data_IF_241684815002
#
_entry.id   IF_241684815002
#
_cell.length_a   1.000
_cell.length_b   1.000
_cell.length_c   1.000
_cell.angle_alpha   90.00
_cell.angle_beta   90.00
_cell.angle_gamma   90.00
#
_symmetry.space_group_name_H-M   'P 1'
#
loop_
_entity.id
_entity.type
_entity.pdbx_description
1 polymer ?
#
# COMPACT_ATOMS: atom_id res chain seq x y z
N UNK A 1 7.93 21.64 6.49
CA UNK A 1 7.07 20.33 6.51
C UNK A 1 6.33 20.15 5.14
N UNK A 2 6.42 19.01 4.86
CA UNK A 2 6.03 18.59 3.60
C UNK A 2 4.34 18.71 3.70
N UNK A 3 3.65 19.56 3.46
CA UNK A 3 2.54 19.36 2.97
C UNK A 3 1.77 18.53 2.21
N UNK A 4 1.84 17.51 2.61
CA UNK A 4 1.25 15.87 1.98
C UNK A 4 0.04 16.62 1.35
N UNK A 5 -0.03 16.42 0.24
CA UNK A 5 -1.13 16.86 -0.69
C UNK A 5 -1.58 15.36 -0.83
N UNK A 6 -3.29 15.66 -1.14
CA UNK A 6 -3.75 14.41 -1.36
C UNK A 6 -3.52 14.05 -2.77
N UNK A 7 -3.63 12.42 -2.36
CA UNK A 7 -2.96 11.72 -3.61
C UNK A 7 -3.76 10.49 -4.24
N UNK A 8 -4.80 10.38 -5.32
CA UNK A 8 -5.42 9.29 -5.43
C UNK A 8 -5.03 7.80 -5.53
N UNK A 9 -3.79 7.82 -6.18
CA UNK A 9 -2.99 6.63 -5.86
C UNK A 9 -2.76 6.09 -4.61
N UNK A 10 -2.55 7.05 -3.31
CA UNK A 10 -2.72 6.63 -1.88
C UNK A 10 -3.71 6.26 -1.79
N UNK A 11 -5.11 6.60 -2.30
CA UNK A 11 -6.16 6.72 -1.91
C UNK A 11 -6.61 5.26 -2.66
N UNK A 12 -6.26 4.87 -3.49
CA UNK A 12 -6.76 3.48 -4.10
C UNK A 12 -6.43 2.24 -3.30
N UNK A 13 -5.06 2.76 -2.89
CA UNK A 13 -4.04 1.62 -1.84
C UNK A 13 -4.55 1.38 -0.14
N UNK A 14 -5.11 2.48 -0.05
CA UNK A 14 -5.76 2.74 1.39
C UNK A 14 -6.97 1.72 1.48
N UNK A 15 -7.79 2.27 0.03
CA UNK A 15 -9.03 1.43 -0.23
C UNK A 15 -9.22 0.08 -0.36
N UNK A 16 -8.14 -0.52 -1.12
CA UNK A 16 -8.29 -2.05 -1.07
C UNK A 16 -7.45 -2.41 0.41
N UNK A 17 -7.01 -1.73 0.86
CA UNK A 17 -6.03 -2.07 2.41
C UNK A 17 -8.12 -2.24 3.50
N UNK A 18 -8.39 -1.02 3.36
CA UNK A 18 -9.81 -0.95 4.43
C UNK A 18 -10.77 -2.34 4.12
N UNK A 19 -11.13 -2.25 2.54
CA UNK A 19 -11.73 -3.23 2.54
C UNK A 19 -11.78 -4.51 2.75
N UNK A 20 -10.11 -5.02 1.91
CA UNK A 20 -9.21 -5.97 2.34
C UNK A 20 -9.61 -6.86 3.93
N UNK A 21 -9.13 -5.62 4.80
CA UNK A 21 -8.88 -5.96 6.58
C UNK A 21 -10.46 -5.92 6.77
N UNK A 22 -11.55 -5.25 6.13
CA UNK A 22 -12.99 -5.74 7.23
C UNK A 22 -13.60 -6.22 6.43
N UNK A 23 -13.74 -6.15 4.79
CA UNK A 23 -14.70 -7.23 4.04
C UNK A 23 -15.53 -5.87 3.74
N UNK A 24 -15.89 -4.80 4.02
CA UNK A 24 -16.91 -4.51 3.55
C UNK A 24 -16.37 -2.93 2.50
N UNK A 25 -17.17 -3.09 1.64
CA UNK A 25 -16.98 -1.88 0.60
C UNK A 25 -17.17 -0.56 0.90
N UNK A 26 -16.41 0.04 0.65
CA UNK A 26 -16.43 1.85 0.66
C UNK A 26 -17.37 2.44 -0.32
N UNK A 27 -17.79 1.80 -1.57
CA UNK A 27 -18.81 2.48 -2.54
C UNK A 27 -17.44 3.53 -3.55
N UNK A 28 -18.38 4.12 -4.32
CA UNK A 28 -17.75 5.13 -5.40
C UNK A 28 -16.77 5.97 -4.66
N UNK A 29 -17.13 6.84 -3.59
CA UNK A 29 -16.62 7.75 -2.94
C UNK A 29 -15.80 7.39 -2.17
N UNK A 30 -14.32 7.70 -1.70
CA UNK A 30 -13.94 7.13 -0.34
C UNK A 30 -14.11 7.77 0.15
N UNK A 31 -14.47 8.93 0.64
CA UNK A 31 -15.07 10.03 1.80
C UNK A 31 -16.09 9.81 2.42
N UNK A 32 -17.21 9.74 1.36
CA UNK A 32 -18.40 9.17 1.77
C UNK A 32 -18.58 7.96 2.40
N UNK A 33 -18.20 6.76 1.67
CA UNK A 33 -18.28 5.78 3.00
C UNK A 33 -17.98 5.26 3.54
N UNK A 34 -16.29 6.32 3.95
CA UNK A 34 -16.30 6.39 5.75
C UNK A 34 -17.08 7.31 6.71
N UNK A 35 -17.73 8.31 5.66
CA UNK A 35 -18.19 9.09 6.40
C UNK A 35 -19.62 8.56 7.94
N UNK A 36 -19.40 7.65 7.73
CA UNK A 36 -20.78 6.97 8.72
C UNK A 36 -19.71 6.38 9.45
N UNK A 37 -18.68 6.24 9.65
CA UNK A 37 -17.77 5.71 10.24
C UNK A 37 -17.55 4.70 11.01
N UNK A 38 -18.37 3.91 10.50
CA UNK A 38 -18.78 2.34 10.80
C UNK A 38 -18.06 1.50 10.30
N UNK A 39 -16.76 1.82 9.11
CA UNK A 39 -16.01 1.09 8.51
C UNK A 39 -14.42 1.18 9.15
N UNK A 40 -14.94 2.56 9.64
CA UNK A 40 -13.27 2.61 10.44
C UNK A 40 -13.31 2.49 12.23
N UNK A 41 -14.36 2.27 12.53
CA UNK A 41 -14.46 1.42 14.27
C UNK A 41 -14.06 -0.36 13.72
N UNK A 42 -14.84 -0.83 12.87
CA UNK A 42 -14.73 -2.35 12.27
C UNK A 42 -13.19 -2.25 11.76
N UNK A 43 -12.44 -1.33 10.96
CA UNK A 43 -10.86 -1.71 10.81
C UNK A 43 -10.49 -1.35 11.95
N UNK A 44 -10.18 -0.54 12.78
CA UNK A 44 -9.45 -0.63 14.07
C UNK A 44 -9.69 -1.71 15.11
N UNK A 45 -11.32 -2.21 15.09
CA UNK A 45 -11.06 -3.94 15.74
C UNK A 45 -10.88 -4.62 15.29
N UNK A 46 -10.21 -5.02 13.46
CA UNK A 46 -9.45 -5.95 13.11
C UNK A 46 -8.70 -5.90 13.61
N UNK A 47 -7.90 -4.85 13.49
CA UNK A 47 -6.31 -4.64 13.77
C UNK A 47 -5.88 -4.73 15.45
N UNK A 48 -6.51 -4.25 16.26
CA UNK A 48 -6.42 -4.64 17.94
C UNK A 48 -8.09 -4.93 17.94
N UNK A 49 -8.69 -6.09 18.47
CA UNK A 49 -10.14 -6.51 18.94
C UNK A 49 -10.40 -5.76 20.57
N UNK A 50 -11.42 -4.85 20.58
CA UNK A 50 -12.06 -4.37 21.88
C UNK A 50 -11.30 -2.79 21.41
N UNK A 51 -10.73 -2.47 20.32
CA UNK A 51 -10.56 -1.13 20.20
C UNK A 51 -11.84 -0.31 20.51
N UNK A 52 -13.35 -0.39 19.97
CA UNK A 52 -14.40 0.16 19.78
C UNK A 52 -15.50 -1.19 19.85
N UNK A 53 -15.80 -0.97 21.42
CA UNK A 53 -16.86 -1.81 22.43
C UNK A 53 -17.92 -1.65 21.65
N UNK A 54 -18.54 -0.54 21.14
CA UNK A 54 -19.70 -0.46 20.63
C UNK A 54 -19.64 0.28 19.22
N UNK A 55 -20.34 0.39 18.29
CA UNK A 55 -20.10 0.83 16.82
C UNK A 55 -21.67 1.00 16.85
N UNK A 56 -22.07 2.17 16.44
CA UNK A 56 -23.60 2.85 16.46
C UNK A 56 -24.50 2.89 15.07
N UNK A 57 -25.48 2.43 14.77
CA UNK A 57 -25.96 2.09 13.40
C UNK A 57 -25.91 3.88 13.27
N UNK A 58 -25.66 4.00 12.02
CA UNK A 58 -25.47 5.93 11.75
C UNK A 58 -26.78 5.79 10.81
N UNK A 59 -28.07 5.71 11.55
CA UNK A 59 -29.51 6.25 11.02
C UNK A 59 -29.62 7.63 11.59
N UNK A 60 -28.46 8.79 12.18
CA UNK A 60 -28.69 9.92 12.80
C UNK A 60 -27.08 10.22 12.60
N UNK A 61 -27.26 11.13 12.44
CA UNK A 61 -25.77 12.52 11.87
C UNK A 61 -24.72 12.45 13.39
N UNK A 62 -25.46 12.74 14.61
CA UNK A 62 -24.70 12.35 15.65
C UNK A 62 -24.54 10.92 16.12
N UNK A 63 -24.85 9.76 15.96
CA UNK A 63 -24.04 8.35 15.74
C UNK A 63 -22.69 8.28 15.02
N UNK A 64 -23.04 9.16 13.51
CA UNK A 64 -22.17 9.11 12.65
C UNK A 64 -20.85 9.52 13.29
N UNK A 65 -21.20 11.11 13.96
CA UNK A 65 -19.24 11.68 14.70
C UNK A 65 -19.30 10.58 15.84
N UNK A 66 -20.27 10.30 16.47
CA UNK A 66 -19.64 9.36 17.37
C UNK A 66 -18.89 7.73 17.18
N UNK A 67 -19.56 7.37 16.05
CA UNK A 67 -18.53 6.48 15.39
C UNK A 67 -17.33 7.34 15.51
N UNK A 68 -17.11 8.46 14.32
CA UNK A 68 -15.75 8.57 13.93
C UNK A 68 -14.72 9.00 15.24
N UNK A 69 -15.73 9.12 16.39
CA UNK A 69 -14.98 9.94 17.51
C UNK A 69 -14.43 8.59 18.07
N UNK A 70 -15.47 7.72 18.58
CA UNK A 70 -14.95 6.17 18.64
C UNK A 70 -13.02 5.78 18.29
N UNK A 71 -13.46 6.05 17.10
CA UNK A 71 -12.15 5.38 16.05
C UNK A 71 -11.22 6.29 16.25
N UNK A 72 -11.12 7.85 16.33
CA UNK A 72 -10.17 8.77 16.72
C UNK A 72 -9.32 8.39 18.05
N UNK A 73 -10.14 7.79 19.00
CA UNK A 73 -9.67 7.76 20.06
C UNK A 73 -9.05 6.01 20.20
N UNK A 74 -10.03 5.26 19.56
CA UNK A 74 -9.01 3.77 19.39
C UNK A 74 -7.06 4.44 18.81
N UNK A 75 -7.44 5.04 17.48
CA UNK A 75 -5.94 5.07 17.00
C UNK A 75 -5.22 5.72 17.92
N UNK A 76 -5.41 6.54 18.60
CA UNK A 76 -4.64 7.26 19.18
C UNK A 76 -3.84 6.24 20.51
N UNK A 77 -4.61 5.07 21.00
CA UNK A 77 -4.31 4.19 21.84
C UNK A 77 -3.36 3.25 21.19
N UNK A 78 -4.20 3.02 19.72
CA UNK A 78 -3.17 2.32 19.11
C UNK A 78 -1.60 2.72 18.80
N UNK A 79 -1.38 3.67 18.47
CA UNK A 79 0.19 4.66 18.82
C UNK A 79 0.33 5.58 17.69
N UNK A 80 -1.32 6.00 16.94
CA UNK A 80 -1.19 7.09 16.22
C UNK A 80 -1.01 8.39 16.52
N UNK A 81 0.16 9.17 16.39
CA UNK A 81 0.22 10.50 16.54
C UNK A 81 -0.98 11.59 16.79
N UNK A 82 -1.01 11.98 17.75
CA UNK A 82 -1.93 12.71 17.74
C UNK A 82 -2.12 14.17 16.49
N UNK A 83 -0.82 14.64 16.45
CA UNK A 83 -0.59 15.86 15.06
C UNK A 83 -0.81 15.16 13.76
N UNK A 84 -0.59 13.65 13.47
CA UNK A 84 -1.00 12.76 12.04
C UNK A 84 -2.88 12.70 12.19
N UNK A 85 -3.48 13.09 13.75
CA UNK A 85 -4.91 12.49 13.64
C UNK A 85 -5.64 13.43 13.34
N UNK A 86 -6.93 13.13 12.23
CA UNK A 86 -7.84 14.11 11.45
C UNK A 86 -8.92 14.36 12.90
N UNK A 87 -9.59 15.78 11.99
CA UNK A 87 -10.73 15.81 13.26
C UNK A 87 -12.10 15.20 12.73
N UNK A 88 -12.98 14.65 14.06
CA UNK A 88 -14.53 14.41 13.35
C UNK A 88 -15.17 15.03 11.67
N UNK A 89 -15.02 16.44 12.05
CA UNK A 89 -15.47 17.23 11.46
C UNK A 89 -14.50 17.18 9.50
N UNK A 90 -13.14 16.77 9.94
CA UNK A 90 -12.83 16.84 8.50
C UNK A 90 -13.24 15.89 7.82
N UNK A 91 -13.61 14.46 7.99
CA UNK A 91 -14.29 13.22 7.36
C UNK A 91 -16.21 14.11 7.67
N UNK A 92 -16.74 14.48 8.36
CA UNK A 92 -18.22 14.56 8.18
C UNK A 92 -18.47 15.74 7.54
N UNK A 93 -17.60 16.77 7.64
CA UNK A 93 -18.05 18.10 6.66
C UNK A 93 -17.10 17.64 5.67
N UNK A 94 -16.01 17.22 5.19
CA UNK A 94 -15.48 17.14 3.74
C UNK A 94 -14.66 18.38 3.97
N UNK A 95 -14.12 18.87 5.41
CA UNK A 95 -13.20 19.81 4.76
C UNK A 95 -12.11 19.79 4.52
N UNK A 96 -11.15 18.46 5.02
CA UNK A 96 -9.94 18.23 5.03
C UNK A 96 -9.65 16.69 4.86
N UNK A 97 -9.53 16.35 3.50
CA UNK A 97 -9.34 14.92 2.88
C UNK A 97 -8.05 14.56 3.32
N UNK A 98 -7.24 15.46 2.86
CA UNK A 98 -5.81 15.24 3.03
C UNK A 98 -5.46 14.95 4.37
N UNK A 99 -5.89 15.31 5.20
CA UNK A 99 -6.08 15.39 6.86
C UNK A 99 -6.08 13.50 7.25
N UNK A 100 -7.40 13.42 6.90
CA UNK A 100 -8.03 11.85 6.51
C UNK A 100 -6.75 11.00 6.06
N UNK A 101 -6.81 11.27 4.60
CA UNK A 101 -5.46 10.14 3.97
C UNK A 101 -4.34 9.99 5.13
N UNK A 102 -3.95 11.09 5.50
CA UNK A 102 -2.76 11.04 5.98
C UNK A 102 -3.00 10.27 7.55
N UNK A 103 -3.89 10.32 8.25
CA UNK A 103 -4.31 9.45 9.48
C UNK A 103 -4.20 7.87 8.99
N UNK A 104 -4.92 7.89 7.90
CA UNK A 104 -4.84 6.37 7.50
C UNK A 104 -3.80 5.77 7.00
N UNK A 105 -2.86 6.83 6.35
CA UNK A 105 -1.35 6.33 6.14
C UNK A 105 -0.22 6.12 7.34
N UNK A 106 -0.71 6.74 8.30
CA UNK A 106 0.29 6.42 9.80
C UNK A 106 -0.39 5.26 9.91
N UNK A 107 -1.73 5.31 10.65
CA UNK A 107 -2.62 4.14 10.85
C UNK A 107 -1.74 3.10 9.80
N UNK A 108 -1.80 2.46 9.20
CA UNK A 108 -1.31 1.61 8.42
C UNK A 108 0.08 1.25 8.70
N UNK A 109 0.66 2.23 8.38
CA UNK A 109 2.09 2.13 9.09
C UNK A 109 2.43 1.93 9.82
N UNK A 110 1.84 2.31 11.64
CA UNK A 110 1.67 1.26 12.51
C UNK A 110 0.71 -0.25 12.84
N UNK A 111 0.36 -0.53 12.37
CA UNK A 111 -0.45 -1.35 11.74
C UNK A 111 0.83 -2.68 11.33
N UNK A 112 1.86 -2.18 10.38
CA UNK A 112 2.44 -2.78 9.60
C UNK A 112 3.53 -3.10 11.03
N UNK A 113 3.87 -2.14 11.58
CA UNK A 113 5.34 -2.15 12.88
C UNK A 113 4.57 -3.53 13.88
N UNK A 114 3.12 -3.61 14.23
CA UNK A 114 2.47 -4.45 14.65
C UNK A 114 2.66 -5.86 14.40
N UNK A 115 2.82 -5.97 13.21
CA UNK A 115 2.75 -7.20 12.48
C UNK A 115 1.99 -7.49 11.63
N UNK A 116 0.96 -6.58 11.81
CA UNK A 116 -0.57 -6.66 10.72
C UNK A 116 0.01 -6.75 9.32
N UNK A 117 -0.73 -7.72 8.56
CA UNK A 117 -0.59 -7.29 6.80
C UNK A 117 -1.26 -6.21 6.26
N UNK A 118 -0.46 -5.54 6.41
CA UNK A 118 -0.59 -4.17 5.27
C UNK A 118 -0.03 -3.96 4.37
N UNK A 119 -0.66 -4.27 3.10
CA UNK A 119 -0.28 -4.40 1.86
C UNK A 119 -0.32 -3.36 1.02
N UNK A 120 -0.29 -2.40 1.90
CA UNK A 120 -0.05 -0.78 1.56
C UNK A 120 1.59 -0.85 0.29
N UNK A 121 1.56 -0.80 -0.80
CA UNK A 121 2.75 -0.30 -1.33
C UNK A 121 3.41 -1.85 -2.18
N UNK A 122 2.65 -2.83 -1.48
CA UNK A 122 3.07 -4.47 -2.23
C UNK A 122 2.63 -5.20 -3.37
N UNK A 123 1.26 -4.87 -3.52
CA UNK A 123 0.43 -4.92 -4.71
C UNK A 123 0.50 -4.20 -5.98
N UNK A 124 0.55 -2.70 -5.50
CA UNK A 124 1.15 -1.95 -6.67
C UNK A 124 2.01 -1.96 -7.61
N UNK A 125 3.46 -2.44 -6.78
CA UNK A 125 4.84 -2.52 -7.54
C UNK A 125 4.61 -3.58 -8.47
N UNK A 126 3.47 -4.34 -8.00
CA UNK A 126 3.43 -5.72 -9.20
C UNK A 126 2.82 -5.73 -10.18
N UNK A 127 1.27 -4.67 -10.26
CA UNK A 127 0.73 -4.49 -10.66
C UNK A 127 1.64 -2.96 -12.42
N UNK A 128 2.06 -1.98 -11.57
CA UNK A 128 2.61 -1.26 -11.87
C UNK A 128 3.88 -1.97 -13.15
N UNK A 129 4.43 -2.95 -12.50
CA UNK A 129 5.54 -3.51 -13.57
C UNK A 129 4.88 -4.31 -14.49
N UNK A 130 3.85 -4.50 -14.73
CA UNK A 130 2.81 -5.21 -15.48
C UNK A 130 2.32 -4.47 -16.46
N UNK A 131 2.23 -2.63 -16.25
CA UNK A 131 1.76 -2.01 -17.43
C UNK A 131 3.02 -1.02 -17.90
N UNK A 132 4.07 -1.78 -18.27
CA UNK A 132 5.17 -1.67 -19.17
C UNK A 132 4.86 -2.02 -20.64
N UNK A 133 3.72 -1.08 -21.25
CA UNK A 133 3.73 -1.22 -22.89
C UNK A 133 4.47 -2.51 -23.71
N UNK A 134 3.68 -3.43 -23.55
CA UNK A 134 4.37 -4.44 -24.88
C UNK A 134 4.18 -3.80 -26.31
N UNK A 135 5.04 -2.87 -26.81
CA UNK A 135 5.10 -2.45 -28.05
C UNK A 135 6.47 -1.85 -28.38
N UNK A 136 7.36 -2.24 -28.43
CA UNK A 136 8.71 -2.37 -29.13
C UNK A 136 9.44 -3.65 -29.10
N UNK A 137 8.84 -4.57 -29.11
CA UNK A 137 9.97 -6.11 -29.51
C UNK A 137 9.68 -6.00 -31.05
N UNK A 138 10.75 -4.70 -31.79
CA UNK A 138 10.96 -4.74 -32.89
C UNK A 138 11.47 -3.58 -33.37
N UNK A 139 12.87 -3.31 -33.39
CA UNK A 139 13.88 -3.94 -33.82
C UNK A 139 15.28 -3.64 -33.70
N UNK A 140 16.11 -4.90 -33.54
CA UNK A 140 17.44 -4.73 -32.71
C UNK A 140 18.06 -5.74 -33.59
N UNK A 141 17.95 -6.07 -35.12
CA UNK A 141 19.21 -7.03 -35.49
C UNK A 141 20.64 -6.16 -35.75
N UNK A 142 21.36 -5.75 -35.08
CA UNK A 142 22.47 -5.33 -35.26
C UNK A 142 23.32 -6.97 -35.07
N UNK A 143 23.68 -7.33 -36.22
CA UNK A 143 24.48 -8.07 -36.40
C UNK A 143 25.93 -8.08 -37.29
N UNK A 144 26.58 -7.06 -36.61
CA UNK A 144 28.36 -7.03 -37.41
C UNK A 144 29.14 -7.07 -35.91
N UNK A 145 30.23 -7.61 -35.95
CA UNK A 145 30.53 -8.62 -36.63
C UNK A 145 32.00 -9.16 -35.36
N UNK A 146 32.23 -10.15 -35.28
CA UNK A 146 34.21 -10.24 -35.18
C UNK A 146 33.92 -12.08 -35.15
N UNK A 147 34.20 -12.25 -36.65
CA UNK A 147 34.69 -13.39 -36.98
C UNK A 147 36.18 -13.89 -36.29
N UNK A 148 35.80 -14.70 -35.50
CA UNK A 148 37.21 -15.26 -34.72
C UNK A 148 38.28 -15.96 -35.24
N UNK A 149 39.44 -16.14 -35.21
CA UNK A 149 40.57 -16.83 -36.39
C UNK A 149 40.59 -18.30 -35.89
N UNK A 150 40.81 -18.85 -36.91
CA UNK A 150 40.58 -20.19 -37.33
C UNK A 150 41.94 -20.97 -36.77
N UNK A 151 42.53 -21.01 -35.78
CA UNK A 151 43.78 -21.76 -35.35
C UNK A 151 43.76 -22.98 -35.48
N UNK A 152 44.06 -24.06 -36.84
CA UNK A 152 44.11 -25.76 -36.78
C UNK A 152 45.53 -25.77 -35.59
N UNK A 153 45.22 -26.02 -34.86
CA UNK A 153 46.37 -26.75 -33.66
C UNK A 153 47.22 -27.88 -34.63
N UNK A 154 48.77 -27.23 -34.87
CA UNK A 154 49.48 -28.72 -35.62
C UNK A 154 50.65 -28.69 -34.34
N UNK A 155 50.74 -29.67 -33.54
CA UNK A 155 52.05 -29.92 -32.80
C UNK A 155 51.99 -31.36 -33.45
N UNK A 156 53.19 -31.42 -33.60
CA UNK A 156 54.51 -32.62 -33.76
C UNK A 156 54.66 -33.11 -33.06
N UNK A 157 55.25 -34.18 -32.26
CA UNK A 157 56.13 -34.95 -31.48
C UNK A 157 56.26 -34.36 -30.01
N UNK A 158 56.64 -35.78 -29.06
CA UNK A 158 57.67 -35.79 -28.14
C UNK A 158 56.64 -36.60 -26.86
N UNK A 159 57.12 -37.90 -27.55
CA UNK A 159 57.02 -39.01 -25.98
C UNK A 159 58.57 -38.43 -25.23
N UNK A 160 58.34 -38.69 -23.90
CA UNK A 160 59.16 -38.67 -22.74
C UNK A 160 58.39 -38.43 -21.39
N UNK A 161 58.20 -39.62 -20.84
CA UNK A 161 57.94 -39.74 -19.88
C UNK A 161 58.98 -40.33 -18.50
N UNK A 162 59.69 -39.67 -17.92
CA UNK A 162 60.34 -40.33 -16.93
C UNK A 162 60.43 -41.44 -15.60
N UNK A 163 61.20 -41.86 -15.06
CA UNK A 163 61.31 -43.08 -13.90
C UNK A 163 60.72 -44.57 -14.02
N UNK A 164 61.22 -45.28 -13.65
CA UNK A 164 62.07 -45.63 -12.73
C UNK A 164 62.35 -47.11 -12.82
#
# INVERSE_FOLDING_TARGET
>A
QLAQKYDPQRERELRAWIEGTTGRRIGDSFMDGLKDGVILCELINKLQPGSVQKVNEPVQNWHKLENIGNFLRAITRYGVKPHDIFEANDLFENTNHTQVQSTLIALASQAKTKGNNVGLGVKYAEKQQRRFHPEKLREGRNIIGLQVPQGHIRTRGGTRTWGS
#
